data_IF_347854454267
#
_entry.id   IF_347854454267
#
_cell.length_a   1.000
_cell.length_b   1.000
_cell.length_c   1.000
_cell.angle_alpha   90.00
_cell.angle_beta   90.00
_cell.angle_gamma   90.00
#
_symmetry.space_group_name_H-M   'P 1'
#
loop_
_entity.id
_entity.type
_entity.pdbx_description
1 polymer ?
#
# COMPACT_ATOMS: atom_id res chain seq x y z
N UNK A 1 12.41 9.23 27.32
CA UNK A 1 11.60 8.23 27.84
C UNK A 1 12.54 6.96 27.57
N UNK A 2 13.54 6.96 28.90
CA UNK A 2 14.29 5.58 29.05
C UNK A 2 13.11 4.69 29.90
N UNK A 3 12.75 3.88 28.94
CA UNK A 3 12.26 2.33 28.99
C UNK A 3 13.22 1.45 28.83
N UNK A 4 13.71 1.24 30.27
CA UNK A 4 14.90 -0.11 31.18
C UNK A 4 14.38 -1.49 30.58
N UNK A 5 14.77 -2.08 30.26
CA UNK A 5 14.54 -3.53 30.21
C UNK A 5 14.34 -4.16 29.07
N UNK A 6 13.46 -3.77 27.69
CA UNK A 6 13.00 -4.64 26.98
C UNK A 6 13.11 -3.92 25.38
N UNK A 7 14.39 -3.20 25.20
CA UNK A 7 14.83 -2.94 24.09
C UNK A 7 15.87 -3.95 23.21
N UNK A 8 14.82 -4.55 21.56
CA UNK A 8 15.28 -5.63 21.40
C UNK A 8 16.20 -5.54 20.31
N UNK A 9 15.88 -4.23 20.03
CA UNK A 9 16.32 -3.24 18.61
C UNK A 9 17.94 -2.96 19.33
N UNK A 10 19.26 -3.66 18.09
CA UNK A 10 20.37 -3.19 18.09
C UNK A 10 20.91 -4.83 19.73
N UNK A 11 20.67 -5.72 19.57
CA UNK A 11 20.81 -6.35 20.43
C UNK A 11 21.37 -7.91 19.35
N UNK A 12 21.02 -8.10 18.54
CA UNK A 12 21.13 -8.82 17.44
C UNK A 12 22.16 -8.84 17.26
N UNK A 13 22.42 -10.18 16.54
CA UNK A 13 24.11 -10.59 15.80
C UNK A 13 23.59 -11.19 14.05
N UNK A 14 24.10 -10.38 13.34
CA UNK A 14 24.13 -10.52 12.21
C UNK A 14 25.70 -11.33 11.85
N UNK A 15 25.58 -12.21 11.32
CA UNK A 15 27.14 -13.31 11.25
C UNK A 15 27.37 -12.85 9.88
N UNK A 16 27.14 -12.42 8.67
CA UNK A 16 27.78 -12.09 7.43
C UNK A 16 26.69 -10.81 7.06
N UNK A 17 27.62 -9.63 7.08
CA UNK A 17 26.34 -8.17 6.54
C UNK A 17 26.95 -8.21 5.06
N UNK A 18 25.77 -7.84 4.12
CA UNK A 18 26.23 -7.59 2.61
C UNK A 18 25.97 -5.49 2.38
N UNK A 19 26.79 -5.33 1.31
CA UNK A 19 26.35 -3.83 0.99
C UNK A 19 24.65 -3.55 0.64
N UNK A 20 23.67 -4.87 0.58
CA UNK A 20 22.60 -4.87 -0.47
C UNK A 20 21.33 -5.20 1.04
N UNK A 21 21.84 -5.21 2.35
CA UNK A 21 21.00 -5.63 3.51
C UNK A 21 19.93 -4.60 3.39
N UNK A 22 18.63 -4.92 4.18
CA UNK A 22 17.91 -3.67 3.77
C UNK A 22 16.76 -4.67 4.88
N UNK A 23 16.07 -3.14 5.83
CA UNK A 23 14.87 -3.65 6.42
C UNK A 23 13.55 -3.41 5.87
N UNK A 24 12.47 -3.97 6.08
CA UNK A 24 10.78 -4.00 5.02
C UNK A 24 10.46 -3.64 6.65
N UNK A 25 10.14 -1.91 6.12
CA UNK A 25 9.38 -1.24 7.39
C UNK A 25 8.17 -1.12 7.62
N UNK A 26 7.12 -1.36 8.35
CA UNK A 26 6.01 -1.01 8.29
C UNK A 26 4.92 -1.74 6.94
N UNK A 27 4.97 -3.03 7.00
CA UNK A 27 4.69 -3.73 6.05
C UNK A 27 4.12 -4.95 7.34
N UNK A 28 2.89 -5.21 7.39
CA UNK A 28 1.87 -6.19 8.43
C UNK A 28 1.34 -6.98 7.68
N UNK A 29 1.93 -7.63 6.45
CA UNK A 29 2.00 -8.54 5.60
C UNK A 29 0.45 -9.43 5.72
N UNK A 30 -0.62 -8.41 5.35
CA UNK A 30 -2.29 -8.66 5.37
C UNK A 30 -2.25 -9.75 4.15
N UNK A 31 -2.94 -10.61 4.26
CA UNK A 31 -2.74 -11.65 2.82
C UNK A 31 -1.60 -11.57 2.48
N UNK A 32 -0.45 -11.71 2.83
CA UNK A 32 0.90 -12.29 2.25
C UNK A 32 1.61 -10.78 1.49
N UNK A 33 0.86 -9.58 1.69
CA UNK A 33 1.65 -8.42 1.29
C UNK A 33 3.02 -8.02 1.13
N UNK A 34 3.35 -8.73 2.29
CA UNK A 34 4.55 -8.26 2.96
C UNK A 34 5.72 -9.34 2.12
N UNK A 35 5.31 -11.03 2.08
CA UNK A 35 5.92 -11.91 0.87
C UNK A 35 5.96 -11.42 -0.48
N UNK A 36 5.08 -11.16 -0.85
CA UNK A 36 5.25 -10.52 -2.22
C UNK A 36 6.09 -9.39 -2.52
N UNK A 37 6.28 -8.29 -1.35
CA UNK A 37 7.26 -7.47 -1.65
C UNK A 37 8.48 -8.00 -1.66
N UNK A 38 9.32 -8.90 -0.51
CA UNK A 38 10.12 -9.70 0.01
C UNK A 38 10.47 -10.31 -1.40
N UNK A 39 9.86 -11.02 -2.09
CA UNK A 39 10.25 -11.87 -3.15
C UNK A 39 10.73 -10.64 -3.96
N UNK A 40 9.77 -9.33 -4.28
CA UNK A 40 10.45 -8.76 -5.64
C UNK A 40 11.90 -8.35 -5.34
N UNK A 41 12.15 -7.73 -3.69
CA UNK A 41 12.84 -7.09 -3.36
C UNK A 41 14.53 -7.68 -3.21
N UNK A 42 14.34 -9.36 -3.32
CA UNK A 42 15.25 -9.97 -3.20
C UNK A 42 15.29 -10.36 -4.70
N UNK A 43 14.94 -10.59 -5.42
CA UNK A 43 14.79 -11.21 -7.32
C UNK A 43 15.45 -9.60 -7.67
N UNK A 44 15.60 -8.08 -6.90
CA UNK A 44 16.40 -7.28 -7.62
C UNK A 44 17.36 -7.01 -6.90
N UNK A 45 18.48 -8.16 -5.73
CA UNK A 45 19.70 -8.34 -5.56
C UNK A 45 19.53 -7.71 -4.14
N UNK A 46 18.90 -7.93 -3.48
CA UNK A 46 18.98 -7.31 -1.98
C UNK A 46 18.81 -8.08 -1.29
N UNK A 47 19.36 -7.99 0.44
CA UNK A 47 18.70 -9.16 1.27
C UNK A 47 17.93 -8.29 2.13
N UNK A 48 17.23 -9.22 2.17
CA UNK A 48 15.12 -8.57 3.49
C UNK A 48 15.86 -9.05 4.86
N UNK A 49 16.74 -8.65 5.46
CA UNK A 49 17.08 -9.01 6.88
C UNK A 49 16.22 -9.00 8.11
N UNK A 50 15.37 -8.41 7.46
CA UNK A 50 14.21 -7.76 8.74
C UNK A 50 12.75 -7.64 8.24
N UNK A 51 12.15 -7.69 8.35
CA UNK A 51 10.27 -6.94 8.29
C UNK A 51 9.42 -7.05 9.34
N UNK A 52 9.29 -5.75 9.51
CA UNK A 52 8.77 -4.94 10.82
C UNK A 52 7.00 -4.78 9.96
N UNK A 53 5.69 -5.71 10.61
CA UNK A 53 5.93 -6.44 11.86
C UNK A 53 5.34 -7.32 11.67
N UNK A 54 4.72 -8.02 10.06
CA UNK A 54 3.71 -8.97 9.55
C UNK A 54 5.16 -10.37 9.46
N UNK A 55 5.01 -11.24 10.21
CA UNK A 55 5.47 -12.64 9.76
C UNK A 55 7.13 -12.55 10.42
N UNK A 56 7.08 -11.17 11.13
CA UNK A 56 8.60 -10.78 11.85
C UNK A 56 8.62 -11.95 12.80
N UNK A 57 10.31 -11.72 12.89
CA UNK A 57 10.34 -12.93 14.26
C UNK A 57 11.68 -12.14 15.31
N UNK A 58 11.36 -12.14 16.74
CA UNK A 58 12.27 -11.38 17.66
C UNK A 58 13.53 -10.83 17.27
N UNK A 59 14.58 -12.21 16.56
CA UNK A 59 15.62 -12.03 15.94
C UNK A 59 15.63 -11.23 15.00
N UNK A 60 14.94 -10.93 13.97
CA UNK A 60 14.96 -9.96 12.88
C UNK A 60 15.34 -8.62 13.54
N UNK A 61 14.18 -8.60 14.61
CA UNK A 61 14.13 -7.14 15.49
C UNK A 61 14.87 -6.49 15.78
N UNK A 62 15.68 -7.95 16.17
CA UNK A 62 17.17 -7.40 17.06
C UNK A 62 18.09 -6.74 15.73
N UNK A 63 18.13 -7.39 14.60
CA UNK A 63 19.06 -7.16 13.89
C UNK A 63 18.72 -5.92 12.87
N UNK A 64 17.71 -5.86 12.76
CA UNK A 64 17.44 -4.41 12.04
C UNK A 64 18.39 -3.14 11.15
N UNK A 65 18.69 -3.03 12.70
CA UNK A 65 19.77 -1.84 12.81
C UNK A 65 21.28 -2.60 12.09
N UNK A 66 21.25 -3.78 11.76
CA UNK A 66 21.99 -3.95 10.34
C UNK A 66 22.48 -3.56 8.72
N UNK A 67 20.83 -3.19 8.94
CA UNK A 67 20.73 -2.88 7.38
C UNK A 67 20.80 -1.42 7.18
N UNK A 68 21.58 -1.59 5.23
CA UNK A 68 21.92 -0.42 5.14
C UNK A 68 20.96 0.74 4.44
N UNK A 69 19.90 0.29 4.48
CA UNK A 69 18.77 1.11 4.47
C UNK A 69 17.51 0.75 4.70
N UNK A 70 16.71 1.20 5.33
CA UNK A 70 15.50 0.86 6.00
C UNK A 70 14.29 1.68 5.20
N UNK A 71 13.55 0.57 4.17
CA UNK A 71 12.86 0.52 2.85
C UNK A 71 11.09 0.80 3.56
N UNK A 72 10.71 1.82 4.18
CA UNK A 72 9.24 2.21 5.11
C UNK A 72 8.22 2.57 3.99
N UNK A 73 7.07 1.55 3.93
CA UNK A 73 6.19 1.25 3.36
C UNK A 73 4.81 2.06 4.31
N UNK A 74 4.40 1.73 5.07
CA UNK A 74 3.34 2.33 6.20
C UNK A 74 4.41 3.38 7.19
N UNK A 75 4.03 4.68 6.80
CA UNK A 75 5.36 5.77 7.33
C UNK A 75 4.31 6.42 8.54
N UNK A 76 3.22 6.40 8.52
CA UNK A 76 2.10 6.63 9.56
C UNK A 76 2.37 6.00 10.87
N UNK A 77 2.59 4.94 10.65
CA UNK A 77 3.35 3.64 12.55
C UNK A 77 4.42 3.89 12.28
N UNK A 78 5.41 3.82 11.42
CA UNK A 78 6.69 3.29 11.58
C UNK A 78 7.60 4.12 11.62
N UNK A 79 7.09 5.52 10.89
CA UNK A 79 8.42 6.55 10.92
C UNK A 79 9.19 6.82 11.80
N UNK A 80 8.89 7.10 13.18
CA UNK A 80 9.11 6.73 14.51
C UNK A 80 10.58 6.12 14.61
N UNK A 81 10.12 4.65 14.48
CA UNK A 81 11.60 3.40 14.25
C UNK A 81 12.54 4.04 13.13
N UNK A 82 12.08 4.04 12.36
CA UNK A 82 13.18 4.90 11.11
C UNK A 82 13.56 6.27 11.61
N UNK A 83 13.25 7.33 11.87
CA UNK A 83 13.88 8.18 12.66
C UNK A 83 14.63 7.94 14.02
N UNK A 84 14.55 7.29 14.60
CA UNK A 84 15.66 6.43 15.36
C UNK A 84 16.55 5.57 15.10
N UNK A 85 16.62 4.97 14.10
CA UNK A 85 17.45 4.26 13.26
C UNK A 85 18.53 4.93 12.53
N UNK A 86 18.20 5.90 11.95
CA UNK A 86 18.61 7.16 11.46
C UNK A 86 19.24 7.98 12.57
N UNK A 87 18.70 8.02 13.68
CA UNK A 87 20.04 8.86 14.82
C UNK A 87 20.62 8.28 15.17
N UNK A 88 20.65 6.76 15.76
CA UNK A 88 21.26 6.21 16.71
C UNK A 88 22.24 4.97 15.69
N UNK A 89 22.30 5.19 14.48
CA UNK A 89 22.86 3.65 14.17
C UNK A 89 23.33 4.47 12.68
N UNK A 90 22.95 5.85 11.96
CA UNK A 90 23.17 5.96 11.03
C UNK A 90 22.15 5.72 9.66
N UNK A 91 21.27 4.71 9.86
CA UNK A 91 20.56 4.07 9.17
C UNK A 91 19.92 5.27 7.92
N UNK A 92 19.95 5.17 6.83
CA UNK A 92 18.83 6.07 6.03
C UNK A 92 17.71 5.38 5.83
N UNK A 93 16.62 5.85 5.58
CA UNK A 93 15.13 5.33 5.48
C UNK A 93 14.91 6.04 3.93
N UNK A 94 13.83 5.12 3.08
CA UNK A 94 13.53 5.76 2.32
C UNK A 94 11.98 5.25 2.05
N UNK A 95 10.54 6.18 1.75
CA UNK A 95 9.57 5.51 1.80
C UNK A 95 9.55 4.83 0.31
N UNK A 96 8.60 4.40 0.03
CA UNK A 96 8.05 3.41 -1.19
C UNK A 96 6.55 2.99 -1.04
N UNK A 97 6.00 2.95 -2.31
CA UNK A 97 4.72 2.14 -2.79
C UNK A 97 4.41 1.36 -3.33
N UNK A 98 4.22 -0.15 -3.13
CA UNK A 98 4.12 -1.24 -4.22
C UNK A 98 2.63 -2.17 -4.48
N UNK A 99 1.55 -0.40 -4.65
CA UNK A 99 -0.15 -0.56 -5.06
C UNK A 99 0.15 -0.22 -6.48
N UNK A 100 -0.21 -1.20 -7.09
CA UNK A 100 -0.03 -0.92 -8.96
C UNK A 100 1.40 -1.25 -9.58
N UNK A 101 1.56 -1.36 -10.57
CA UNK A 101 2.60 -1.39 -11.52
C UNK A 101 3.09 0.09 -11.42
N UNK A 102 2.56 1.18 -11.83
CA UNK A 102 2.98 2.79 -12.10
C UNK A 102 4.07 2.67 -10.92
N UNK A 103 3.12 2.52 -9.70
CA UNK A 103 3.79 3.30 -8.00
C UNK A 103 5.46 1.84 -8.00
N UNK A 104 4.59 0.92 -8.83
CA UNK A 104 6.01 0.06 -8.30
C UNK A 104 7.34 0.19 -8.84
N UNK A 105 7.57 0.50 -10.16
CA UNK A 105 8.36 0.54 -11.02
C UNK A 105 8.69 2.02 -10.64
N UNK A 106 8.35 3.41 -10.33
CA UNK A 106 8.95 4.15 -9.65
C UNK A 106 9.24 3.99 -8.20
N UNK A 107 8.79 2.69 -7.48
CA UNK A 107 9.51 2.20 -5.95
C UNK A 107 10.66 1.62 -6.37
N UNK A 108 10.61 0.39 -7.40
CA UNK A 108 12.10 -0.30 -7.43
C UNK A 108 13.49 1.05 -8.27
N UNK A 109 12.76 1.24 -8.97
CA UNK A 109 14.12 2.94 -9.27
C UNK A 109 14.65 3.94 -8.36
N UNK A 110 13.53 4.08 -7.19
CA UNK A 110 13.96 4.92 -5.67
C UNK A 110 14.81 3.92 -5.31
N UNK A 111 14.44 2.56 -4.66
CA UNK A 111 15.39 1.88 -3.88
C UNK A 111 16.74 1.83 -4.57
N UNK A 112 16.86 1.00 -5.84
CA UNK A 112 17.72 0.84 -6.33
C UNK A 112 18.90 1.90 -6.47
N UNK A 113 18.03 3.47 -6.41
CA UNK A 113 19.16 4.32 -6.37
C UNK A 113 20.05 4.67 -5.03
N UNK A 114 19.72 4.13 -4.17
CA UNK A 114 20.54 3.77 -2.86
C UNK A 114 21.44 3.15 -2.77
N UNK A 115 21.75 2.34 -4.09
CA UNK A 115 22.82 1.38 -3.58
C UNK A 115 23.85 1.21 -5.31
N UNK A 116 24.76 0.26 -5.71
CA UNK A 116 25.18 0.29 -7.10
C UNK A 116 24.56 -0.11 -8.48
N UNK A 117 25.17 -0.09 -9.50
CA UNK A 117 24.75 -0.05 -10.46
C UNK A 117 24.38 -1.79 -10.91
N UNK A 118 24.71 -2.41 -10.21
CA UNK A 118 24.22 -3.81 -10.58
C UNK A 118 22.63 -4.03 -10.31
N UNK A 119 22.18 -3.12 -8.34
CA UNK A 119 20.77 -3.09 -8.38
C UNK A 119 19.97 -1.89 -8.73
N UNK A 120 20.61 -1.57 -10.03
CA UNK A 120 19.78 -0.12 -10.77
C UNK A 120 19.73 -1.12 -11.89
N UNK A 121 20.49 -1.48 -12.60
CA UNK A 121 20.45 -2.54 -14.20
C UNK A 121 19.43 -3.61 -13.47
N UNK A 122 19.05 -4.71 -12.69
CA UNK A 122 18.48 -5.40 -12.08
C UNK A 122 17.17 -4.56 -11.71
N UNK A 123 16.72 -3.66 -11.12
CA UNK A 123 15.63 -2.85 -11.34
C UNK A 123 15.33 -2.56 -13.01
N UNK A 124 15.62 -2.13 -13.88
CA UNK A 124 15.13 -2.03 -15.36
C UNK A 124 14.98 -3.29 -16.13
N UNK A 125 16.08 -4.15 -15.46
CA UNK A 125 15.93 -6.01 -15.85
C UNK A 125 14.32 -6.39 -15.49
N UNK A 126 13.77 -6.17 -13.87
CA UNK A 126 12.88 -6.43 -13.28
C UNK A 126 11.54 -5.72 -14.32
N UNK A 127 11.76 -4.74 -14.22
CA UNK A 127 10.57 -3.80 -14.74
C UNK A 127 10.17 -4.26 -16.50
N UNK A 128 11.28 -4.86 -17.28
CA UNK A 128 10.82 -5.29 -18.26
C UNK A 128 10.37 -6.67 -18.68
N UNK A 129 11.15 -7.22 -17.20
CA UNK A 129 10.49 -8.88 -17.22
C UNK A 129 9.17 -8.99 -16.92
N UNK A 130 8.66 -7.71 -16.09
CA UNK A 130 7.08 -8.27 -15.36
C UNK A 130 6.01 -6.92 -16.19
N UNK A 131 6.80 -6.35 -16.94
CA UNK A 131 6.15 -5.36 -18.08
C UNK A 131 5.04 -5.56 -18.83
N UNK A 132 5.03 -7.09 -19.42
CA UNK A 132 4.25 -7.76 -20.29
C UNK A 132 2.69 -8.35 -19.40
N UNK A 133 3.23 -9.27 -17.93
CA UNK A 133 2.15 -9.30 -17.63
C UNK A 133 1.49 -8.18 -16.75
N UNK A 134 2.02 -6.93 -16.58
CA UNK A 134 1.15 -6.28 -15.76
C UNK A 134 -0.19 -5.40 -16.79
N UNK A 135 1.04 -5.12 -18.25
CA UNK A 135 0.40 -4.99 -19.19
C UNK A 135 -1.20 -5.75 -19.72
N UNK A 136 -1.24 -6.68 -19.65
CA UNK A 136 -1.70 -8.23 -19.83
C UNK A 136 -3.00 -7.46 -18.76
N UNK A 137 -2.91 -7.27 -17.74
CA UNK A 137 -3.68 -7.64 -16.49
C UNK A 137 -4.61 -6.28 -16.63
N UNK A 138 -3.84 -4.87 -17.12
CA UNK A 138 -4.33 -3.86 -17.54
C UNK A 138 -5.68 -3.86 -18.84
N UNK A 139 -4.83 -4.97 -19.62
CA UNK A 139 -5.80 -4.88 -20.99
C UNK A 139 -7.03 -5.35 -20.15
N UNK A 140 -7.13 -6.66 -19.88
CA UNK A 140 -7.93 -7.66 -19.30
C UNK A 140 -9.31 -6.44 -18.64
N UNK A 141 -9.02 -5.99 -17.27
CA UNK A 141 -9.87 -5.39 -16.26
C UNK A 141 -10.01 -4.40 -16.27
N UNK A 142 -9.42 -3.08 -17.28
CA UNK A 142 -9.59 -1.63 -17.74
C UNK A 142 -10.75 -1.24 -18.41
N UNK A 143 -11.14 -2.05 -19.30
CA UNK A 143 -12.16 -1.82 -20.07
C UNK A 143 -13.90 -1.64 -19.19
N UNK A 144 -13.37 -2.49 -18.21
CA UNK A 144 -14.29 -2.77 -17.23
C UNK A 144 -14.44 -1.58 -16.22
N UNK A 145 -13.74 -0.85 -15.98
CA UNK A 145 -12.99 0.06 -14.85
C UNK A 145 -13.55 0.96 -15.35
N UNK A 146 -12.83 1.36 -16.60
CA UNK A 146 -12.84 2.89 -16.96
C UNK A 146 -13.61 3.83 -16.53
N UNK A 147 -13.59 5.25 -16.00
CA UNK A 147 -14.07 6.15 -15.54
C UNK A 147 -14.62 5.96 -14.24
N UNK A 148 -14.85 4.55 -13.26
CA UNK A 148 -15.24 4.21 -12.74
C UNK A 148 -14.61 4.95 -11.39
N UNK A 149 -15.92 5.77 -10.36
CA UNK A 149 -15.37 6.58 -9.51
C UNK A 149 -15.40 5.63 -8.08
N UNK A 150 -14.50 6.18 -7.42
CA UNK A 150 -13.69 5.23 -5.99
C UNK A 150 -13.59 6.57 -4.88
N UNK A 151 -14.49 6.13 -3.59
CA UNK A 151 -14.24 6.64 -2.67
C UNK A 151 -13.39 5.99 -1.78
N UNK A 152 -12.67 6.05 -1.11
CA UNK A 152 -12.01 5.56 0.18
C UNK A 152 -12.22 6.23 1.54
N UNK A 153 -11.91 5.60 2.55
CA UNK A 153 -12.13 6.12 3.95
C UNK A 153 -11.15 4.79 4.65
N UNK A 154 -10.02 4.95 5.21
CA UNK A 154 -8.93 3.68 5.76
C UNK A 154 -8.23 4.60 6.74
N UNK A 155 -7.17 3.86 7.22
CA UNK A 155 -6.48 4.10 8.70
C UNK A 155 -5.88 5.19 8.35
N UNK A 156 -4.19 5.46 8.34
CA UNK A 156 -2.88 6.26 7.99
C UNK A 156 -2.10 6.44 7.19
N UNK A 157 -2.65 5.23 5.88
CA UNK A 157 -1.97 4.65 4.63
C UNK A 157 -2.36 4.88 3.13
N UNK A 158 -2.97 3.71 3.37
CA UNK A 158 -3.57 3.48 2.52
C UNK A 158 -4.30 4.11 1.81
N UNK A 159 -5.32 5.15 2.32
CA UNK A 159 -6.14 6.29 1.22
C UNK A 159 -5.17 7.14 0.02
N UNK A 160 -3.84 7.35 0.38
CA UNK A 160 -3.38 7.37 -0.80
C UNK A 160 -2.60 6.76 -1.52
N UNK A 161 -2.18 5.62 -0.54
CA UNK A 161 -0.63 4.59 -1.23
C UNK A 161 -1.59 3.57 -2.45
N UNK A 162 -2.93 3.19 -2.43
CA UNK A 162 -3.81 2.70 -3.58
C UNK A 162 -4.11 3.34 -4.54
N UNK A 163 -3.85 4.47 -4.56
CA UNK A 163 -4.28 5.87 -5.47
C UNK A 163 -4.21 5.71 -7.07
N UNK A 164 -2.26 5.12 -7.14
CA UNK A 164 -2.07 4.43 -8.01
C UNK A 164 -2.51 3.18 -8.88
N UNK A 165 -2.87 2.38 -8.28
CA UNK A 165 -3.18 1.01 -8.46
C UNK A 165 -4.99 0.99 -9.04
N UNK A 166 -5.90 2.19 -8.11
CA UNK A 166 -7.01 2.55 -9.29
C UNK A 166 -6.82 3.10 -10.45
N UNK A 167 -6.08 4.15 -10.84
CA UNK A 167 -5.41 4.61 -11.82
C UNK A 167 -5.39 3.72 -12.87
N UNK A 168 -4.24 3.13 -12.67
CA UNK A 168 -3.53 1.91 -13.58
C UNK A 168 -4.60 1.17 -13.90
N UNK A 169 -5.80 0.98 -13.52
CA UNK A 169 -7.22 1.02 -14.13
C UNK A 169 -7.95 1.24 -14.60
N UNK A 170 -8.05 2.79 -15.05
CA UNK A 170 -8.72 3.78 -15.62
C UNK A 170 -10.23 4.36 -14.46
N UNK A 171 -9.75 4.13 -13.08
CA UNK A 171 -10.68 4.62 -12.29
C UNK A 171 -10.54 5.42 -11.36
N UNK A 172 -11.03 6.53 -10.90
CA UNK A 172 -10.64 7.80 -10.51
C UNK A 172 -11.54 8.08 -9.08
N UNK A 173 -10.41 8.41 -8.10
CA UNK A 173 -10.24 8.46 -6.80
C UNK A 173 -11.03 9.97 -6.88
N UNK A 174 -11.98 9.91 -5.96
CA UNK A 174 -13.02 11.09 -6.42
C UNK A 174 -13.12 12.11 -4.91
N UNK A 175 -12.34 10.83 -3.96
CA UNK A 175 -12.37 11.07 -2.42
C UNK A 175 -11.65 10.17 -1.94
N UNK A 176 -11.16 10.87 -0.82
CA UNK A 176 -9.99 9.46 -0.03
C UNK A 176 -10.22 10.04 1.36
N UNK A 177 -10.33 9.62 2.45
CA UNK A 177 -9.82 10.31 4.13
C UNK A 177 -8.80 9.31 4.80
N UNK A 178 -9.02 9.89 6.16
CA UNK A 178 -8.25 8.95 7.15
C UNK A 178 -9.01 8.77 8.42
N UNK A 179 -9.26 7.61 9.02
CA UNK A 179 -9.12 7.90 10.42
C UNK A 179 -8.26 8.58 11.45
N UNK A 180 -7.27 8.08 11.35
CA UNK A 180 -6.14 9.17 11.85
C UNK A 180 -4.68 9.73 10.89
N UNK A 181 -4.90 10.14 10.21
CA UNK A 181 -3.81 11.00 8.94
C UNK A 181 -3.55 11.86 10.16
N UNK A 182 -2.03 12.32 9.81
CA UNK A 182 -1.36 13.36 10.58
C UNK A 182 -1.29 14.55 9.34
N UNK A 183 -0.87 15.89 9.31
CA UNK A 183 -0.66 16.76 8.83
C UNK A 183 0.38 16.29 7.39
N UNK A 184 1.27 15.53 8.12
CA UNK A 184 2.39 15.23 7.20
C UNK A 184 2.13 13.90 5.82
N UNK A 185 1.11 13.10 6.47
CA UNK A 185 0.15 12.47 5.76
C UNK A 185 -0.66 12.97 4.61
N UNK A 186 -1.32 13.84 5.02
CA UNK A 186 -2.10 14.89 3.93
C UNK A 186 -1.09 15.87 3.06
N UNK A 187 0.29 16.20 3.50
CA UNK A 187 0.93 16.87 2.58
C UNK A 187 1.76 15.73 1.89
N UNK A 188 1.56 14.68 2.05
CA UNK A 188 1.49 13.78 0.87
C UNK A 188 0.40 13.17 -0.10
N UNK A 189 -0.40 13.34 0.34
CA UNK A 189 -1.96 13.35 -0.02
C UNK A 189 -2.28 14.24 -1.53
N UNK A 190 -2.08 15.69 -1.36
CA UNK A 190 -2.47 16.62 -2.05
C UNK A 190 -2.22 16.64 -3.57
N UNK A 191 -0.88 15.87 -3.83
CA UNK A 191 -0.21 15.60 -4.89
C UNK A 191 -0.29 14.88 -5.78
N UNK A 192 -1.52 13.23 -4.89
CA UNK A 192 -1.92 12.45 -5.04
C UNK A 192 -3.47 12.46 -5.69
N UNK A 193 -4.08 13.24 -5.39
CA UNK A 193 -5.27 13.79 -5.70
C UNK A 193 -5.52 14.73 -6.91
N UNK A 194 -6.73 14.16 -7.24
CA UNK A 194 -7.25 15.12 -8.70
C UNK A 194 -7.68 16.17 -7.90
N UNK A 195 -7.67 17.67 -8.56
CA UNK A 195 -7.96 18.79 -8.04
C UNK A 195 -9.88 18.80 -8.07
N UNK A 196 -10.09 19.06 -6.93
CA UNK A 196 -12.01 19.31 -7.07
C UNK A 196 -12.39 17.80 -6.37
N UNK A 197 -10.94 16.81 -6.40
CA UNK A 197 -11.62 15.67 -5.00
C UNK A 197 -11.73 16.15 -3.73
N UNK A 198 -12.24 15.68 -2.78
CA UNK A 198 -12.65 15.71 -1.57
C UNK A 198 -11.37 14.72 -0.60
N UNK A 199 -10.86 15.87 0.38
CA UNK A 199 -10.17 15.01 1.21
C UNK A 199 -10.78 15.02 2.96
N UNK A 200 -11.12 13.86 3.41
CA UNK A 200 -11.65 13.45 4.84
C UNK A 200 -10.57 13.35 5.80
N UNK A 201 -10.99 13.84 6.69
CA UNK A 201 -10.18 13.87 8.39
C UNK A 201 -11.15 13.16 9.35
N UNK A 202 -11.20 11.84 10.19
CA UNK A 202 -11.83 11.55 11.00
C UNK A 202 -14.03 11.79 10.68
N UNK A 203 -13.44 11.38 8.88
CA UNK A 203 -14.76 11.45 8.92
C UNK A 203 -16.38 10.77 9.96
N UNK A 204 -17.15 11.23 9.71
CA UNK A 204 -18.47 10.36 10.91
C UNK A 204 -19.04 9.80 9.85
N UNK A 205 -20.05 8.45 9.80
CA UNK A 205 -20.63 8.14 9.37
C UNK A 205 -21.83 8.38 8.70
N UNK A 206 -22.20 9.67 9.17
CA UNK A 206 -22.91 10.46 8.28
C UNK A 206 -22.41 11.94 7.57
N UNK A 207 -21.65 12.26 7.58
CA UNK A 207 -20.36 12.66 6.37
C UNK A 207 -20.23 11.59 5.31
N UNK A 208 -19.70 10.41 5.20
CA UNK A 208 -19.75 9.31 4.66
C UNK A 208 -20.80 8.81 3.51
N UNK A 209 -22.02 8.78 4.56
CA UNK A 209 -23.03 8.70 3.44
C UNK A 209 -23.63 9.60 2.79
N UNK A 210 -23.43 11.33 3.55
CA UNK A 210 -23.66 12.67 2.22
C UNK A 210 -23.05 12.84 1.41
N UNK A 211 -21.35 12.30 1.64
CA UNK A 211 -20.56 12.27 0.40
C UNK A 211 -21.17 11.61 -0.35
N UNK A 212 -21.47 9.98 -0.33
CA UNK A 212 -21.59 9.16 -1.36
C UNK A 212 -23.02 9.52 -1.85
N UNK A 213 -24.12 10.01 -0.87
CA UNK A 213 -25.57 10.42 -1.67
C UNK A 213 -24.37 11.54 -2.84
N UNK A 214 -23.68 12.71 -2.72
CA UNK A 214 -23.76 13.71 -3.35
C UNK A 214 -22.73 13.62 -4.27
N UNK A 215 -21.78 12.91 -4.29
CA UNK A 215 -20.43 12.31 -4.99
C UNK A 215 -20.97 10.71 -6.13
N UNK A 216 -22.00 9.93 -5.94
CA UNK A 216 -21.91 8.70 -6.42
C UNK A 216 -21.46 8.30 -6.53
N UNK A 217 -19.89 7.71 -6.26
CA UNK A 217 -19.16 7.04 -6.37
C UNK A 217 -19.45 5.35 -7.00
N UNK A 218 -18.97 4.81 -7.74
CA UNK A 218 -19.38 3.51 -8.64
C UNK A 218 -18.72 2.52 -7.12
N UNK A 219 -17.85 2.69 -6.84
CA UNK A 219 -17.49 2.01 -5.42
C UNK A 219 -16.99 2.75 -4.32
N UNK A 220 -17.13 2.10 -2.69
CA UNK A 220 -16.33 2.60 -1.99
C UNK A 220 -15.29 1.88 -1.71
N UNK A 221 -13.92 1.99 -1.04
CA UNK A 221 -13.17 1.24 -0.49
C UNK A 221 -12.83 1.60 1.02
N UNK A 222 -13.65 1.41 2.44
CA UNK A 222 -13.45 1.01 3.28
C UNK A 222 -12.89 0.31 4.34
N UNK A 223 -13.71 -0.10 5.89
CA UNK A 223 -13.52 -0.86 6.79
C UNK A 223 -14.85 -2.01 6.73
N UNK A 224 -14.88 -2.81 7.92
CA UNK A 224 -15.83 -3.79 8.09
C UNK A 224 -17.21 -2.95 8.93
N UNK A 225 -16.80 -1.78 9.68
CA UNK A 225 -17.99 -0.99 9.52
C UNK A 225 -18.76 -0.33 8.57
N UNK A 226 -18.21 -0.15 7.91
CA UNK A 226 -18.66 0.59 6.99
C UNK A 226 -19.64 -0.39 5.69
N UNK A 227 -18.90 -1.26 5.29
CA UNK A 227 -19.68 -2.62 4.42
C UNK A 227 -20.78 -3.09 4.30
N UNK A 228 -21.40 -3.04 5.49
CA UNK A 228 -22.97 -3.90 5.80
C UNK A 228 -23.90 -2.42 5.26
N UNK A 229 -23.42 -0.93 5.37
CA UNK A 229 -24.34 -0.09 5.50
C UNK A 229 -24.16 0.32 3.85
N UNK A 230 -23.51 0.32 3.42
CA UNK A 230 -22.86 0.50 2.13
C UNK A 230 -23.69 -0.23 0.61
N UNK A 231 -23.36 -1.78 1.48
CA UNK A 231 -24.42 -2.63 0.57
C UNK A 231 -25.74 -2.22 0.68
N UNK A 232 -26.29 -1.81 1.91
CA UNK A 232 -27.77 -1.44 1.90
C UNK A 232 -28.36 -0.46 1.27
N UNK A 233 -27.08 0.29 1.12
CA UNK A 233 -27.54 1.62 -0.19
C UNK A 233 -27.40 1.25 -1.36
N UNK A 234 -27.06 -0.04 -1.63
CA UNK A 234 -26.41 -0.74 -2.73
C UNK A 234 -25.59 -0.34 -3.59
N UNK A 235 -24.34 0.18 -3.19
CA UNK A 235 -23.28 0.56 -3.57
C UNK A 235 -22.06 -0.78 -3.57
N UNK A 236 -21.34 -0.91 -4.38
CA UNK A 236 -20.35 -1.89 -4.59
C UNK A 236 -18.84 -1.00 -3.56
N UNK A 237 -18.89 -2.27 -2.71
CA UNK A 237 -17.88 -2.19 -1.25
C UNK A 237 -16.33 -3.35 -1.57
N UNK A 238 -15.38 -2.80 -1.21
CA UNK A 238 -14.34 -3.79 -0.96
C UNK A 238 -13.45 -3.12 0.73
N UNK A 239 -13.30 -4.06 1.60
CA UNK A 239 -12.62 -3.43 2.19
C UNK A 239 -11.17 -3.69 2.26
N UNK A 240 -10.58 -2.38 2.58
CA UNK A 240 -9.63 -1.98 1.99
C UNK A 240 -8.63 -1.80 3.23
N UNK A 241 -8.80 -2.78 4.26
CA UNK A 241 -8.43 -3.12 5.77
C UNK A 241 -7.60 -4.84 5.38
N UNK A 242 -8.89 -5.31 5.23
CA UNK A 242 -8.87 -6.92 5.65
C UNK A 242 -8.49 -7.51 4.16
N UNK A 243 -8.43 -6.99 3.04
CA UNK A 243 -8.31 -6.99 1.95
C UNK A 243 -10.18 -8.02 1.19
N UNK A 244 -10.80 -8.02 1.95
CA UNK A 244 -12.02 -8.61 2.35
C UNK A 244 -12.19 -10.31 1.84
N UNK A 245 -10.54 -10.73 2.66
CA UNK A 245 -10.20 -12.37 2.56
C UNK A 245 -9.85 -12.44 1.50
N UNK A 246 -9.02 -11.70 0.53
CA UNK A 246 -8.21 -12.29 -0.50
C UNK A 246 -7.13 -11.48 -0.54
N UNK A 247 -6.16 -10.53 -1.11
CA UNK A 247 -4.97 -10.37 -0.82
C UNK A 247 -4.15 -11.39 -1.78
N UNK A 248 -2.63 -11.51 -1.73
CA UNK A 248 -1.94 -9.78 -1.91
C UNK A 248 -2.72 -9.00 -2.57
N UNK A 249 -2.03 -7.13 -2.49
CA UNK A 249 -2.49 -6.61 -3.31
C UNK A 249 -0.68 -5.44 -3.89
N UNK A 250 -0.13 -5.95 -2.47
CA UNK A 250 1.49 -5.23 -2.73
C UNK A 250 2.00 -6.31 -4.38
N UNK A 251 3.08 -5.56 -4.56
CA UNK A 251 4.37 -6.19 -5.81
C UNK A 251 3.16 -6.50 -7.27
N UNK A 252 4.03 -7.47 -8.10
CA UNK A 252 3.45 -7.81 -9.48
C UNK A 252 2.50 -8.83 -9.24
N UNK A 253 2.76 -9.82 -8.24
CA UNK A 253 2.00 -10.63 -7.94
C UNK A 253 0.43 -10.31 -7.18
N UNK A 254 0.51 -9.14 -6.74
CA UNK A 254 -0.64 -8.50 -6.24
C UNK A 254 -1.47 -8.03 -7.36
N UNK A 255 -1.36 -7.48 -7.76
CA UNK A 255 -1.98 -5.95 -8.56
C UNK A 255 -2.89 -7.04 -9.31
N UNK A 256 -2.56 -8.42 -10.37
CA UNK A 256 -3.49 -9.44 -10.85
C UNK A 256 -4.55 -9.38 -10.01
N UNK A 257 -4.60 -9.65 -8.77
CA UNK A 257 -5.45 -9.73 -7.07
C UNK A 257 -6.45 -8.82 -7.40
N UNK A 258 -5.96 -7.66 -7.25
CA UNK A 258 -6.15 -6.33 -7.21
C UNK A 258 -7.19 -6.25 -8.26
N UNK A 259 -6.74 -6.01 -9.51
CA UNK A 259 -7.79 -5.82 -10.21
C UNK A 259 -9.16 -6.66 -10.51
N UNK A 260 -9.01 -8.11 -10.55
CA UNK A 260 -9.65 -8.98 -10.21
C UNK A 260 -10.75 -8.41 -9.03
N UNK A 261 -10.44 -8.29 -8.10
CA UNK A 261 -11.41 -7.92 -6.93
C UNK A 261 -12.03 -6.69 -6.72
N UNK A 262 -12.01 -6.14 -7.48
CA UNK A 262 -12.09 -4.41 -8.25
C UNK A 262 -12.86 -4.85 -8.68
N UNK A 263 -13.00 -5.23 -10.33
CA UNK A 263 -13.95 -6.21 -11.44
C UNK A 263 -15.81 -6.47 -11.03
N UNK A 264 -14.94 -8.18 -9.86
CA UNK A 264 -15.50 -8.53 -9.81
C UNK A 264 -16.88 -8.07 -8.51
N UNK A 265 -16.35 -6.64 -8.03
CA UNK A 265 -16.68 -5.90 -6.87
C UNK A 265 -18.13 -4.91 -7.81
N UNK A 266 -17.26 -4.01 -8.40
CA UNK A 266 -18.08 -3.14 -9.44
C UNK A 266 -19.12 -3.43 -10.30
N UNK A 267 -18.80 -4.93 -11.17
CA UNK A 267 -19.35 -5.01 -12.01
C UNK A 267 -20.49 -6.79 -11.35
N UNK A 268 -20.81 -6.90 -10.63
CA UNK A 268 -21.42 -7.58 -9.85
C UNK A 268 -22.43 -7.58 -10.88
N UNK A 269 -23.71 -8.95 -10.90
CA UNK A 269 -24.88 -8.80 -11.42
C UNK A 269 -26.00 -8.26 -10.16
N UNK A 270 -25.85 -8.63 -9.13
CA UNK A 270 -26.08 -8.53 -7.74
C UNK A 270 -26.44 -6.85 -7.93
N UNK A 271 -25.94 -6.00 -8.10
CA UNK A 271 -26.07 -4.48 -8.08
C UNK A 271 -27.53 -4.24 -9.06
N UNK A 272 -27.33 -4.98 -10.11
CA UNK A 272 -28.73 -4.70 -11.33
C UNK A 272 -30.03 -5.33 -9.99
N UNK A 273 -30.31 -6.16 -9.24
CA UNK A 273 -30.73 -7.02 -8.69
C UNK A 273 -31.92 -5.60 -7.78
N UNK A 274 -31.09 -4.58 -7.19
CA UNK A 274 -31.09 -3.73 -6.41
C UNK A 274 -32.26 -2.26 -6.89
N UNK A 275 -33.34 -1.93 -6.82
CA UNK A 275 -34.14 -1.08 -7.15
C UNK A 275 -33.78 0.09 -6.54
N UNK A 276 -32.37 1.15 -7.16
CA UNK A 276 -32.00 2.45 -6.33
C UNK A 276 -33.05 3.09 -6.70
N UNK A 277 -33.51 3.82 -5.78
CA UNK A 277 -34.23 5.29 -6.10
C UNK A 277 -32.84 6.18 -6.43
N UNK A 278 -32.61 6.62 -7.42
CA UNK A 278 -31.79 7.25 -7.85
C UNK A 278 -31.40 8.81 -7.64
#
# INVERSE_FOLDING_TARGET
>A
MNVGGYNILGKGQLDKSTPHDVALIGDYNIGGDAWASRKMLEELGLRVIAQWTGDASINEMGIAHKAKVNLVHCYRSMNYICRHMEEQYGIPWVEFNFFGPTKIYRSLRKIASHFDDSIKENAEKMIEKYKPAMDAVIAEFKPGLEGKKVMLYVGGLRPRHTIGAYEDLGMEVVASGYEFGHSDDYKRTYPEMKEGAVIMDDATLYELEEFTRRLRPDMVGSGIKEKYSYHKLGVPFRQMHSWDYSGPYHGFDGFPVFARDMDMTVNSPTWGLIRRKR
#
